data_IF_841074531200
#
_entry.id   IF_841074531200
#
_cell.length_a   1.000
_cell.length_b   1.000
_cell.length_c   1.000
_cell.angle_alpha   90.00
_cell.angle_beta   90.00
_cell.angle_gamma   90.00
#
_symmetry.space_group_name_H-M   'P 1'
#
loop_
_entity.id
_entity.type
_entity.pdbx_description
1 polymer ?
#
# COMPACT_ATOMS: atom_id res chain seq x y z
N UNK A 1 -9.98 -23.68 6.34
CA UNK A 1 -8.41 -24.58 6.87
C UNK A 1 -7.11 -23.81 6.34
N UNK A 2 -7.20 -24.06 4.42
CA UNK A 2 -5.97 -23.50 3.87
C UNK A 2 -5.37 -21.91 4.15
N UNK A 3 -6.20 -21.13 4.12
CA UNK A 3 -5.74 -19.58 4.95
C UNK A 3 -5.18 -19.68 6.47
N UNK A 4 -5.74 -20.49 7.11
CA UNK A 4 -4.85 -20.75 8.71
C UNK A 4 -3.33 -21.50 8.22
N UNK A 5 -3.57 -22.55 7.44
CA UNK A 5 -2.06 -23.58 6.79
C UNK A 5 -1.31 -22.53 5.98
N UNK A 6 -1.57 -21.35 5.02
CA UNK A 6 -0.79 -20.60 4.56
C UNK A 6 -0.20 -19.63 5.38
N UNK A 7 -0.94 -19.32 6.57
CA UNK A 7 -0.67 -17.93 7.56
C UNK A 7 0.26 -18.50 8.38
N UNK A 8 -0.37 -19.93 9.43
CA UNK A 8 1.13 -20.48 10.01
C UNK A 8 2.26 -20.86 9.07
N UNK A 9 2.47 -21.35 8.09
CA UNK A 9 3.40 -22.16 7.19
C UNK A 9 4.36 -20.14 6.38
N UNK A 10 3.69 -19.42 6.49
CA UNK A 10 3.95 -17.93 5.70
C UNK A 10 4.13 -17.54 7.00
N UNK A 11 3.82 -17.26 7.65
CA UNK A 11 4.82 -16.39 9.59
C UNK A 11 6.13 -17.67 9.53
N UNK A 12 6.14 -18.58 9.59
CA UNK A 12 7.21 -19.29 9.86
C UNK A 12 8.04 -18.72 9.07
N UNK A 13 7.91 -19.22 7.63
CA UNK A 13 8.92 -18.63 6.60
C UNK A 13 9.50 -17.37 6.56
N UNK A 14 8.08 -16.01 6.86
CA UNK A 14 8.60 -14.54 7.16
C UNK A 14 9.64 -14.21 8.08
N UNK A 15 9.53 -15.16 9.61
CA UNK A 15 10.03 -14.91 10.89
C UNK A 15 11.26 -15.30 10.49
N UNK A 16 12.17 -15.97 9.27
CA UNK A 16 13.58 -16.62 9.26
C UNK A 16 14.25 -15.36 9.22
N UNK A 17 15.29 -15.14 9.34
CA UNK A 17 15.87 -14.18 9.83
C UNK A 17 17.30 -14.45 8.92
N UNK A 18 17.70 -13.55 7.88
CA UNK A 18 18.79 -13.67 6.79
C UNK A 18 19.88 -12.63 7.00
N UNK A 19 20.79 -12.99 7.77
CA UNK A 19 21.66 -11.47 8.07
C UNK A 19 21.18 -10.18 8.72
N UNK A 20 19.90 -10.27 9.74
CA UNK A 20 19.19 -9.53 10.42
C UNK A 20 17.80 -8.64 9.34
N UNK A 21 17.76 -9.43 8.34
CA UNK A 21 16.53 -9.14 7.19
C UNK A 21 15.54 -10.29 7.24
N UNK A 22 14.62 -10.01 7.95
CA UNK A 22 13.35 -10.70 7.71
C UNK A 22 12.02 -10.63 6.93
N UNK A 23 11.24 -11.47 6.40
CA UNK A 23 10.45 -11.42 5.12
C UNK A 23 8.85 -10.54 5.86
N UNK A 24 8.94 -10.81 7.62
CA UNK A 24 7.58 -10.98 8.15
C UNK A 24 6.76 -10.99 7.25
N UNK A 25 5.51 -10.28 7.43
CA UNK A 25 3.83 -10.74 6.96
C UNK A 25 4.46 -11.13 5.56
N UNK A 26 5.29 -10.42 4.25
CA UNK A 26 5.24 -10.71 3.26
C UNK A 26 6.29 -12.18 3.02
N UNK A 27 6.18 -13.01 3.88
CA UNK A 27 6.32 -14.42 3.83
C UNK A 27 5.07 -15.29 3.41
N UNK A 28 4.00 -14.61 4.27
CA UNK A 28 2.64 -15.30 3.58
C UNK A 28 2.21 -14.89 2.38
N UNK A 29 2.59 -13.97 1.51
CA UNK A 29 2.84 -13.67 0.08
C UNK A 29 3.15 -15.07 -0.55
N UNK A 30 4.09 -15.03 -0.17
CA UNK A 30 5.14 -16.47 -0.70
C UNK A 30 4.82 -17.39 -0.90
N UNK A 31 4.41 -18.15 0.25
CA UNK A 31 3.85 -19.23 0.53
C UNK A 31 2.55 -19.09 0.06
N UNK A 32 1.60 -18.07 -0.21
CA UNK A 32 0.43 -18.08 -0.32
C UNK A 32 0.55 -18.00 -1.99
N UNK A 33 1.74 -17.76 -2.78
CA UNK A 33 1.49 -18.12 -4.08
C UNK A 33 2.15 -19.13 -4.46
N UNK A 34 3.07 -19.92 -3.48
CA UNK A 34 3.37 -21.40 -4.07
C UNK A 34 1.72 -22.16 -3.54
N UNK A 35 1.16 -22.12 -2.60
CA UNK A 35 -0.34 -22.88 -2.38
C UNK A 35 -0.99 -22.27 -3.76
N UNK A 36 -1.15 -21.19 -4.18
CA UNK A 36 -1.93 -20.55 -5.68
C UNK A 36 -0.98 -21.86 -6.84
N UNK A 37 -0.05 -21.63 -7.04
CA UNK A 37 0.73 -22.66 -7.96
C UNK A 37 0.10 -23.61 -7.91
N UNK A 38 -0.38 -24.61 -6.76
CA UNK A 38 -0.29 -26.18 -6.73
C UNK A 38 -2.29 -25.80 -6.90
N UNK A 39 -3.03 -24.47 -7.40
CA UNK A 39 -4.32 -24.82 -7.82
C UNK A 39 -5.62 -24.31 -6.37
N UNK A 40 -4.40 -24.11 -5.54
CA UNK A 40 -5.22 -24.06 -3.89
C UNK A 40 -6.32 -22.19 -4.59
N UNK A 41 -7.40 -22.58 -4.05
CA UNK A 41 -8.24 -21.18 -4.07
C UNK A 41 -8.69 -20.79 -2.58
N UNK A 42 -8.55 -19.37 -2.57
CA UNK A 42 -9.13 -18.60 -1.41
C UNK A 42 -10.49 -17.46 -1.96
N UNK A 43 -11.50 -17.62 -0.85
CA UNK A 43 -12.09 -16.76 -1.90
C UNK A 43 -11.71 -15.47 -1.72
N UNK A 44 -12.38 -14.71 -2.75
CA UNK A 44 -12.35 -13.28 -3.31
C UNK A 44 -12.42 -12.16 -1.68
N UNK A 45 -13.37 -12.76 -0.86
CA UNK A 45 -14.07 -12.11 0.18
C UNK A 45 -12.94 -11.98 1.16
N UNK A 46 -12.31 -13.10 1.34
CA UNK A 46 -10.88 -12.91 2.49
C UNK A 46 -9.92 -12.01 1.89
N UNK A 47 -9.52 -12.15 0.64
CA UNK A 47 -8.34 -10.68 0.71
C UNK A 47 -9.35 -9.05 0.86
N UNK A 48 -10.50 -9.06 0.54
CA UNK A 48 -10.87 -8.19 0.61
C UNK A 48 -11.41 -7.79 1.82
N UNK A 49 -12.07 -8.51 3.00
CA UNK A 49 -11.83 -8.15 4.18
C UNK A 49 -10.32 -8.17 4.97
N UNK A 50 -9.41 -8.93 4.52
CA UNK A 50 -8.06 -8.56 4.95
C UNK A 50 -7.68 -6.86 4.44
N UNK A 51 -7.72 -6.96 3.27
CA UNK A 51 -7.41 -5.47 2.91
C UNK A 51 -8.32 -4.03 3.83
N UNK A 52 -9.79 -4.26 3.69
CA UNK A 52 -10.96 -3.29 4.21
C UNK A 52 -10.14 -2.91 5.44
N UNK A 53 -9.96 -4.29 6.61
CA UNK A 53 -9.43 -4.32 8.13
C UNK A 53 -7.91 -3.44 7.82
N UNK A 54 -7.32 -4.27 7.21
CA UNK A 54 -5.82 -3.52 7.08
C UNK A 54 -5.81 -1.95 6.63
N UNK A 55 -6.62 -1.40 5.96
CA UNK A 55 -6.21 0.09 5.50
C UNK A 55 -6.93 0.90 6.82
N UNK A 56 -8.46 0.62 6.89
CA UNK A 56 -9.51 1.30 7.94
C UNK A 56 -8.54 1.34 9.83
N UNK A 57 -8.37 -0.16 10.03
CA UNK A 57 -6.80 0.39 11.11
C UNK A 57 -5.67 1.40 10.72
N UNK A 58 -5.18 1.20 9.41
CA UNK A 58 -4.09 2.32 9.53
C UNK A 58 -4.66 3.54 9.20
N UNK A 59 -5.94 3.95 8.72
CA UNK A 59 -6.71 5.42 8.90
C UNK A 59 -6.87 5.58 9.78
N UNK A 60 -7.50 4.60 11.15
CA UNK A 60 -7.90 5.51 12.05
C UNK A 60 -6.48 5.80 13.25
N UNK A 61 -4.99 5.22 12.68
CA UNK A 61 -3.98 5.29 13.47
C UNK A 61 -3.55 6.58 12.85
N UNK A 62 -3.27 7.03 11.88
CA UNK A 62 -2.71 7.98 11.27
C UNK A 62 -3.47 9.24 11.19
N UNK A 63 -4.55 9.29 11.58
CA UNK A 63 -5.81 10.22 11.45
C UNK A 63 -5.50 11.23 12.68
N UNK A 64 -5.08 11.37 13.11
CA UNK A 64 -4.83 12.71 14.57
C UNK A 64 -3.94 13.20 13.90
N UNK A 65 -2.28 12.54 13.37
CA UNK A 65 -1.42 13.47 13.19
C UNK A 65 -1.10 13.97 11.48
N UNK A 66 -2.61 12.66 10.97
CA UNK A 66 -2.02 12.86 9.69
C UNK A 66 -2.52 14.66 8.30
N UNK A 67 -3.58 15.32 9.29
CA UNK A 67 -3.74 16.21 8.37
C UNK A 67 -2.68 17.24 8.52
N UNK A 68 -2.22 17.59 9.97
CA UNK A 68 -1.33 18.52 10.38
C UNK A 68 0.15 17.81 9.25
N UNK A 69 0.53 16.99 9.19
CA UNK A 69 1.70 16.15 8.96
C UNK A 69 1.20 16.92 6.87
N UNK A 70 0.41 16.46 6.63
CA UNK A 70 -0.40 16.95 4.93
C UNK A 70 -0.13 18.22 4.87
N UNK A 71 -0.90 19.36 5.94
CA UNK A 71 -0.46 20.57 5.93
C UNK A 71 0.77 21.05 5.64
N UNK A 72 1.90 20.43 6.80
CA UNK A 72 3.46 20.65 6.35
C UNK A 72 4.13 20.60 5.17
N UNK A 73 4.06 19.08 5.01
CA UNK A 73 4.78 18.29 3.76
C UNK A 73 3.69 18.35 2.27
N UNK A 74 2.16 18.70 2.32
CA UNK A 74 1.73 18.69 1.36
C UNK A 74 2.20 18.85 -0.01
N UNK A 75 3.01 19.86 -0.52
CA UNK A 75 3.66 19.67 -1.57
C UNK A 75 4.64 18.50 -2.27
N UNK A 76 5.68 17.91 -0.72
CA UNK A 76 6.31 17.17 -1.08
C UNK A 76 5.83 15.94 -1.53
N UNK A 77 4.51 15.47 -0.99
CA UNK A 77 3.95 14.05 -0.91
C UNK A 77 3.18 14.01 -2.44
N UNK A 78 2.61 14.62 -2.62
CA UNK A 78 1.89 14.84 -4.08
C UNK A 78 3.35 14.46 -5.05
N UNK A 79 4.29 15.79 -5.11
CA UNK A 79 4.88 15.49 -5.78
C UNK A 79 6.03 14.44 -5.91
N UNK A 80 6.20 13.39 -4.50
CA UNK A 80 6.89 11.91 -4.85
C UNK A 80 5.58 11.42 -5.38
N UNK A 81 4.18 11.02 -4.89
CA UNK A 81 3.31 10.14 -5.34
C UNK A 81 3.35 10.45 -6.98
N UNK A 82 3.31 11.85 -7.71
CA UNK A 82 3.15 11.87 -8.78
C UNK A 82 4.79 11.33 -10.04
N UNK A 83 6.10 11.32 -9.20
CA UNK A 83 7.13 11.39 -9.58
C UNK A 83 7.51 9.38 -9.37
N UNK A 84 7.12 9.02 -8.35
CA UNK A 84 7.46 7.83 -8.48
C UNK A 84 6.45 6.78 -9.80
N UNK A 85 5.19 6.98 -10.07
CA UNK A 85 4.07 6.85 -10.88
C UNK A 85 4.39 7.06 -12.32
N UNK A 86 5.54 8.61 -12.62
CA UNK A 86 5.78 8.60 -14.17
C UNK A 86 7.27 8.26 -13.90
N UNK A 87 7.57 7.94 -12.96
CA UNK A 87 8.93 6.48 -13.69
C UNK A 87 8.97 5.48 -13.72
N UNK A 88 7.91 4.81 -13.02
CA UNK A 88 7.27 3.63 -13.33
C UNK A 88 6.65 3.53 -14.80
N UNK A 89 6.15 4.70 -15.20
CA UNK A 89 5.30 4.23 -16.79
C UNK A 89 6.74 4.62 -17.88
N UNK A 90 7.38 5.34 -17.49
CA UNK A 90 8.45 5.55 -18.31
C UNK A 90 9.43 4.36 -18.50
N UNK A 91 9.52 3.60 -17.30
CA UNK A 91 10.35 2.30 -17.27
C UNK A 91 9.17 1.50 -18.09
N UNK A 92 8.12 1.38 -17.80
CA UNK A 92 7.42 0.34 -18.61
C UNK A 92 7.11 0.83 -20.16
N UNK A 93 7.19 2.43 -20.38
CA UNK A 93 7.01 2.28 -22.20
C UNK A 93 8.67 1.96 -22.73
N UNK A 94 9.79 2.25 -21.94
CA UNK A 94 10.86 1.66 -22.18
C UNK A 94 11.25 0.38 -22.70
N UNK A 95 10.42 -0.68 -21.85
CA UNK A 95 10.43 -2.01 -21.73
C UNK A 95 9.30 -2.23 -22.91
N UNK A 96 8.13 -1.43 -23.72
CA UNK A 96 7.85 -1.88 -24.81
C UNK A 96 8.50 -1.35 -25.89
N UNK A 97 9.06 -0.55 -25.85
CA UNK A 97 10.19 0.13 -27.09
C UNK A 97 11.40 -0.29 -27.28
N UNK A 98 11.98 -0.92 -26.62
CA UNK A 98 13.62 -1.55 -26.18
C UNK A 98 13.06 -3.13 -26.15
N UNK A 99 12.28 -3.94 -25.74
CA UNK A 99 11.98 -4.91 -25.52
C UNK A 99 11.25 -5.53 -26.79
N UNK A 100 10.37 -4.63 -26.81
CA UNK A 100 9.07 -5.25 -27.68
C UNK A 100 7.95 -6.40 -26.97
N UNK A 101 7.99 -5.83 -25.75
CA UNK A 101 7.03 -6.86 -24.94
C UNK A 101 5.60 -5.82 -25.07
N UNK A 102 4.35 -6.78 -25.57
CA UNK A 102 3.39 -6.54 -25.82
C UNK A 102 2.58 -5.76 -25.06
N UNK A 103 2.04 -4.77 -25.13
CA UNK A 103 1.82 -3.00 -24.41
C UNK A 103 0.52 -3.55 -23.44
N UNK A 104 -0.07 -4.85 -23.68
CA UNK A 104 -1.22 -5.62 -22.61
C UNK A 104 -0.53 -5.91 -21.75
N UNK A 105 0.66 -6.69 -21.99
CA UNK A 105 1.45 -7.21 -20.67
C UNK A 105 1.98 -6.33 -19.88
N UNK A 106 2.39 -5.23 -20.40
CA UNK A 106 3.63 -4.48 -19.88
C UNK A 106 2.59 -3.58 -19.08
N UNK A 107 1.77 -2.92 -19.68
CA UNK A 107 0.86 -2.15 -18.88
C UNK A 107 0.35 -2.60 -17.35
N UNK A 108 -0.52 -3.98 -17.83
CA UNK A 108 -0.37 -5.12 -16.48
C UNK A 108 0.63 -4.84 -15.33
N UNK A 109 1.86 -5.07 -16.35
CA UNK A 109 3.23 -5.51 -15.28
C UNK A 109 3.42 -3.74 -14.09
N UNK A 110 3.37 -2.87 -14.85
CA UNK A 110 2.98 -1.77 -14.07
C UNK A 110 2.22 -1.41 -13.44
N UNK A 111 0.95 -2.17 -13.46
CA UNK A 111 -0.19 -2.29 -12.18
C UNK A 111 0.20 -2.92 -11.24
N UNK A 112 1.02 -4.54 -11.43
CA UNK A 112 1.76 -5.30 -10.58
C UNK A 112 2.86 -5.02 -9.66
N UNK A 113 3.68 -4.53 -10.29
CA UNK A 113 4.88 -3.55 -9.96
C UNK A 113 4.55 -2.67 -9.07
N UNK A 114 3.61 -1.64 -9.37
CA UNK A 114 3.45 -0.53 -8.88
C UNK A 114 1.92 -0.79 -7.42
N UNK A 115 2.07 -2.37 -7.46
CA UNK A 115 0.58 -2.74 -6.49
C UNK A 115 -0.59 -2.22 -6.21
N UNK A 116 -0.87 -1.65 -7.89
CA UNK A 116 -1.99 -0.60 -7.44
C UNK A 116 -3.08 -1.71 -8.49
N UNK A 117 -3.93 -2.03 -7.62
CA UNK A 117 -5.26 -3.09 -8.15
C UNK A 117 -6.15 -1.71 -9.16
N UNK A 118 -6.88 -0.56 -8.98
CA UNK A 118 -7.50 0.01 -9.73
C UNK A 118 -6.36 0.22 -10.85
N UNK A 119 -5.29 0.57 -10.66
CA UNK A 119 -4.35 0.52 -11.81
C UNK A 119 -4.75 -0.99 -13.34
N UNK A 120 -4.92 -1.82 -12.31
CA UNK A 120 -5.02 -3.24 -13.04
C UNK A 120 -6.28 -3.01 -13.62
N UNK A 121 -7.16 -2.48 -13.38
CA UNK A 121 -8.87 -2.23 -13.86
C UNK A 121 -8.76 -1.64 -14.83
N UNK A 122 -8.27 0.04 -15.00
CA UNK A 122 -7.32 0.67 -15.89
C UNK A 122 -6.62 0.16 -16.83
N UNK A 123 -5.55 -0.63 -16.64
CA UNK A 123 -4.93 -1.86 -17.50
C UNK A 123 -5.88 -2.28 -18.79
N UNK A 124 -6.74 -3.42 -17.79
CA UNK A 124 -7.89 -3.94 -18.67
C UNK A 124 -8.73 -3.38 -19.41
N UNK A 125 -9.35 -2.23 -18.99
CA UNK A 125 -10.08 -1.71 -20.01
C UNK A 125 -9.61 -0.79 -20.89
N UNK A 126 -8.28 -0.43 -20.45
CA UNK A 126 -7.09 0.56 -21.71
C UNK A 126 -7.03 -0.53 -23.15
N UNK A 127 -6.28 -1.50 -23.08
CA UNK A 127 -6.33 -2.45 -23.28
C UNK A 127 -7.06 -3.83 -24.35
N UNK A 128 -8.47 -3.46 -23.15
CA UNK A 128 -9.45 -4.46 -23.74
C UNK A 128 -8.94 -6.11 -23.46
N UNK A 129 -7.46 -6.19 -23.04
CA UNK A 129 -6.98 -7.68 -23.32
C UNK A 129 -6.87 -8.54 -21.54
N UNK A 130 -7.64 -9.73 -21.52
CA UNK A 130 -7.12 -10.53 -19.94
C UNK A 130 -5.66 -10.34 -19.73
N UNK A 131 -4.48 -10.14 -20.37
CA UNK A 131 -3.05 -10.31 -20.90
C UNK A 131 -2.38 -9.28 -19.34
N UNK A 132 -3.31 -7.93 -19.29
CA UNK A 132 -2.70 -7.30 -18.75
C UNK A 132 -2.92 -7.46 -17.27
N UNK A 133 -3.82 -8.91 -16.53
CA UNK A 133 -4.17 -9.73 -15.76
C UNK A 133 -2.77 -10.53 -15.25
N UNK A 134 -2.22 -10.69 -16.47
CA UNK A 134 -1.13 -12.05 -16.21
C UNK A 134 -0.14 -10.96 -16.01
N UNK A 135 0.33 -10.10 -16.79
CA UNK A 135 1.35 -8.64 -16.08
C UNK A 135 1.03 -8.71 -15.45
N UNK A 136 0.12 -8.30 -14.50
CA UNK A 136 -0.34 -7.82 -13.33
C UNK A 136 0.42 -9.08 -12.22
N UNK A 137 0.16 -10.21 -12.29
CA UNK A 137 0.25 -11.51 -11.66
C UNK A 137 2.38 -11.69 -11.62
N UNK A 138 2.64 -11.48 -13.06
CA UNK A 138 4.43 -11.45 -13.07
C UNK A 138 4.94 -10.19 -12.00
N UNK A 139 4.37 -8.94 -12.17
CA UNK A 139 5.15 -8.22 -11.35
C UNK A 139 4.87 -8.01 -9.67
N UNK A 140 3.47 -8.43 -9.66
CA UNK A 140 3.37 -8.19 -8.12
C UNK A 140 4.01 -8.36 -7.05
N UNK A 141 4.63 -9.55 -6.90
CA UNK A 141 5.36 -10.42 -6.05
C UNK A 141 6.74 -9.20 -5.79
N UNK A 142 7.03 -8.83 -7.11
CA UNK A 142 8.40 -7.99 -7.12
C UNK A 142 8.09 -6.44 -6.13
N UNK A 143 6.75 -6.06 -6.68
CA UNK A 143 6.23 -5.14 -6.07
C UNK A 143 6.14 -5.02 -4.25
N UNK A 144 5.67 -6.15 -4.49
CA UNK A 144 4.91 -6.28 -2.67
C UNK A 144 6.62 -6.80 -2.12
N UNK A 145 7.57 -7.61 -2.28
CA UNK A 145 8.66 -8.19 -1.73
C UNK A 145 9.82 -7.31 -2.15
N UNK A 146 10.10 -6.41 -3.16
CA UNK A 146 11.17 -5.42 -2.94
C UNK A 146 10.62 -4.08 -2.56
N UNK A 147 9.35 -3.23 -1.99
CA UNK A 147 9.31 -2.48 -1.15
C UNK A 147 9.51 -2.81 -0.06
N UNK A 148 9.05 -4.20 0.63
CA UNK A 148 9.13 -4.30 2.06
C UNK A 148 10.59 -4.34 2.23
N UNK A 149 11.59 -5.25 0.96
CA UNK A 149 13.29 -4.79 1.57
C UNK A 149 13.72 -3.70 1.41
N UNK A 150 13.40 -3.01 0.27
CA UNK A 150 13.82 -1.96 0.65
C UNK A 150 13.39 -1.19 1.70
N UNK A 151 12.35 -0.90 2.24
CA UNK A 151 12.21 -0.25 3.76
C UNK A 151 13.08 -0.70 4.81
N UNK A 152 13.17 -2.02 4.74
CA UNK A 152 14.82 -2.66 5.72
C UNK A 152 15.98 -2.30 5.57
N UNK A 153 16.35 -2.47 3.92
CA UNK A 153 17.64 -2.52 3.35
C UNK A 153 18.07 -1.27 4.16
N UNK A 154 17.40 0.32 3.28
CA UNK A 154 17.75 1.70 3.38
C UNK A 154 18.16 1.79 4.39
N UNK A 155 17.88 1.78 5.31
CA UNK A 155 18.08 2.01 7.19
C UNK A 155 19.38 1.70 7.46
N UNK A 156 19.43 0.47 6.99
CA UNK A 156 20.87 -0.29 7.38
C UNK A 156 21.99 0.32 7.00
N UNK A 157 21.74 0.32 5.33
CA UNK A 157 23.00 1.01 4.04
C UNK A 157 23.24 2.25 4.65
N UNK A 158 22.23 2.97 5.45
CA UNK A 158 22.37 4.45 5.73
C UNK A 158 23.18 4.19 7.22
N UNK A 159 23.19 3.35 8.02
CA UNK A 159 24.19 3.14 9.33
C UNK A 159 22.53 4.04 10.21
N UNK A 160 21.72 4.14 9.80
CA UNK A 160 20.80 5.37 10.52
C UNK A 160 20.74 4.41 11.93
N UNK A 161 20.92 5.80 13.07
CA UNK A 161 20.53 5.15 14.34
C UNK A 161 19.15 5.74 14.29
N UNK A 162 18.35 4.54 14.40
CA UNK A 162 16.55 4.00 13.95
C UNK A 162 15.94 5.07 15.60
N UNK A 163 16.91 4.94 16.89
CA UNK A 163 16.42 5.52 18.31
C UNK A 163 15.90 6.80 17.88
N UNK A 164 17.33 7.74 17.60
CA UNK A 164 17.57 9.26 16.77
C UNK A 164 16.57 9.91 15.97
N UNK A 165 16.50 8.79 15.06
CA UNK A 165 15.63 9.15 13.91
C UNK A 165 13.91 8.91 14.41
N UNK A 166 13.91 8.35 15.26
CA UNK A 166 12.15 8.33 15.99
C UNK A 166 11.96 8.83 16.91
N UNK A 167 13.06 9.53 17.66
CA UNK A 167 12.81 10.45 18.61
C UNK A 167 12.49 11.96 17.80
N UNK A 168 13.73 12.30 16.73
CA UNK A 168 14.12 13.22 15.88
C UNK A 168 12.36 13.70 15.21
N UNK A 169 11.45 12.25 14.59
CA UNK A 169 10.61 12.32 14.12
C UNK A 169 9.23 12.70 14.96
N UNK A 170 9.20 12.18 15.60
CA UNK A 170 8.23 12.06 16.84
C UNK A 170 8.18 13.49 17.58
N UNK A 171 9.23 14.11 17.94
CA UNK A 171 9.47 15.40 18.38
C UNK A 171 9.57 16.66 16.64
N UNK A 172 9.23 16.27 15.90
CA UNK A 172 8.92 16.90 14.78
C UNK A 172 6.96 17.03 14.37
N UNK A 173 6.25 16.01 15.15
CA UNK A 173 5.19 15.85 14.84
C UNK A 173 4.90 16.19 16.17
N UNK A 174 5.62 16.79 17.61
CA UNK A 174 4.25 16.94 18.87
C UNK A 174 4.74 18.79 18.58
N UNK A 175 5.71 18.94 18.30
CA UNK A 175 6.08 20.55 18.59
C UNK A 175 4.45 21.16 18.49
N UNK A 176 3.59 20.99 17.93
CA UNK A 176 1.91 21.95 18.59
C UNK A 176 1.22 21.06 19.10
N UNK A 177 1.35 20.23 19.72
CA UNK A 177 0.06 19.76 21.31
C UNK A 177 0.15 20.99 22.14
N UNK A 178 -0.56 22.04 21.77
CA UNK A 178 -1.46 22.40 22.30
C UNK A 178 -2.13 20.73 22.76
N UNK A 179 -2.27 20.85 23.95
CA UNK A 179 -2.84 19.96 24.45
C UNK A 179 -4.58 19.96 23.83
N UNK A 180 -5.08 18.97 23.30
CA UNK A 180 -6.07 18.91 22.38
C UNK A 180 -7.12 19.16 23.55
N UNK A 181 -7.59 20.33 22.81
CA UNK A 181 -8.51 20.91 24.32
C UNK A 181 -9.06 20.37 25.36
N UNK A 182 -8.13 20.00 26.57
CA UNK A 182 -9.34 19.81 27.76
C UNK A 182 -10.60 20.29 27.17
N UNK A 183 -11.52 20.43 26.47
CA UNK A 183 -12.80 20.51 26.34
C UNK A 183 -13.29 19.76 27.32
N UNK A 184 -14.13 20.46 28.17
CA UNK A 184 -14.59 19.58 29.45
C UNK A 184 -15.05 18.45 29.25
N UNK A 185 -14.75 17.35 30.43
CA UNK A 185 -15.08 16.11 30.69
C UNK A 185 -16.53 15.79 29.62
N UNK A 186 -16.86 16.02 28.89
CA UNK A 186 -17.80 15.37 28.06
C UNK A 186 -17.61 14.43 28.25
N UNK A 187 -19.07 13.61 29.22
CA UNK A 187 -19.17 11.82 28.90
C UNK A 187 -19.58 11.65 27.39
N UNK A 188 -18.44 10.94 26.37
CA UNK A 188 -18.97 10.68 25.49
C UNK A 188 -19.34 9.33 25.54
N UNK A 189 -20.58 9.22 24.52
CA UNK A 189 -21.16 7.97 24.51
C UNK A 189 -20.16 6.87 23.57
N UNK A 190 -19.97 5.85 24.51
CA UNK A 190 -19.48 4.92 23.71
C UNK A 190 -20.44 3.65 23.31
N UNK A 191 -20.75 3.69 21.94
CA UNK A 191 -21.34 2.85 21.81
C UNK A 191 -21.06 1.21 21.73
N UNK A 192 -19.26 0.97 21.56
CA UNK A 192 -19.34 -0.17 22.75
C UNK A 192 -17.58 0.26 23.53
N UNK A 193 -17.18 -0.63 23.96
CA UNK A 193 -15.78 -0.63 24.89
C UNK A 193 -14.86 -0.24 23.74
N UNK A 194 -15.05 -1.47 22.90
CA UNK A 194 -13.79 -1.57 21.49
C UNK A 194 -13.50 -0.47 20.48
N UNK A 195 -14.11 0.14 20.07
CA UNK A 195 -14.90 1.12 19.07
C UNK A 195 -14.82 -0.22 17.97
N UNK A 196 -15.54 -1.01 18.13
CA UNK A 196 -16.36 -1.73 16.58
C UNK A 196 -17.31 -1.14 16.33
N UNK A 197 -17.54 0.08 16.72
CA UNK A 197 -18.68 0.75 16.34
C UNK A 197 -18.02 2.11 15.38
N UNK A 198 -17.13 2.64 15.61
CA UNK A 198 -16.92 3.69 14.62
C UNK A 198 -16.05 3.20 13.74
N UNK A 199 -15.39 1.77 14.22
CA UNK A 199 -14.55 0.61 12.89
C UNK A 199 -15.74 0.65 11.79
N UNK A 200 -16.53 -0.31 12.59
CA UNK A 200 -18.05 -0.16 11.44
C UNK A 200 -18.18 1.01 10.38
N UNK A 201 -18.23 1.64 10.97
CA UNK A 201 -18.68 3.16 10.29
C UNK A 201 -17.53 3.55 9.62
N UNK A 202 -16.29 3.35 9.98
CA UNK A 202 -15.78 3.47 8.90
C UNK A 202 -15.76 3.09 7.89
N UNK A 203 -15.73 1.79 7.89
CA UNK A 203 -15.57 0.80 6.76
C UNK A 203 -17.06 0.88 5.98
N UNK A 204 -18.54 1.62 6.35
CA UNK A 204 -19.83 1.35 5.52
C UNK A 204 -19.40 2.71 4.92
N UNK A 205 -18.45 4.06 5.56
CA UNK A 205 -18.21 4.99 5.06
C UNK A 205 -17.31 5.13 3.94
N UNK A 206 -16.68 4.30 3.67
CA UNK A 206 -15.29 3.80 3.07
C UNK A 206 -15.93 3.00 1.75
N UNK A 207 -16.52 2.43 2.34
CA UNK A 207 -17.32 1.62 0.97
C UNK A 207 -18.36 2.44 0.18
N UNK A 208 -18.78 3.25 0.36
CA UNK A 208 -19.70 4.37 0.60
C UNK A 208 -18.75 5.31 -0.68
N UNK A 209 -17.22 5.78 -0.21
CA UNK A 209 -17.04 6.93 -0.85
C UNK A 209 -16.30 5.51 -2.31
N UNK A 210 -16.09 4.42 -1.73
CA UNK A 210 -15.29 4.33 -2.96
C UNK A 210 -16.45 3.89 -3.96
N UNK A 211 -17.41 3.97 -3.93
CA UNK A 211 -18.25 3.86 -5.33
C UNK A 211 -18.22 5.07 -5.81
N UNK A 212 -17.62 6.18 -5.09
CA UNK A 212 -17.62 7.53 -6.21
C UNK A 212 -16.76 7.29 -7.28
N UNK A 213 -17.62 7.29 -8.63
CA UNK A 213 -16.63 7.02 -9.67
C UNK A 213 -16.16 8.54 -10.01
N UNK A 214 -15.41 8.76 -10.79
CA UNK A 214 -14.69 10.16 -11.09
C UNK A 214 -14.22 9.68 -12.74
N UNK A 215 -15.12 10.56 -13.57
CA UNK A 215 -14.72 10.40 -15.06
C UNK A 215 -13.42 10.99 -15.21
N UNK A 216 -12.28 10.38 -15.92
CA UNK A 216 -11.13 10.98 -16.02
C UNK A 216 -11.18 11.22 -17.72
N UNK A 217 -10.31 11.66 -18.11
CA UNK A 217 -10.04 12.04 -19.93
C UNK A 217 -10.03 10.69 -20.57
N UNK A 218 -10.30 10.47 -21.61
CA UNK A 218 -9.74 9.59 -22.62
C UNK A 218 -10.79 7.89 -22.06
N UNK A 219 -12.13 8.16 -21.24
CA UNK A 219 -13.36 7.10 -20.83
C UNK A 219 -12.47 6.45 -19.44
N UNK A 220 -11.44 6.57 -19.10
CA UNK A 220 -10.82 6.27 -18.06
C UNK A 220 -11.94 6.64 -16.68
N UNK A 221 -11.95 5.05 -15.94
CA UNK A 221 -12.69 6.03 -14.24
C UNK A 221 -11.87 5.66 -13.29
N UNK A 222 -12.07 6.47 -12.35
CA UNK A 222 -11.39 6.65 -11.13
C UNK A 222 -11.95 6.35 -10.23
N UNK A 223 -11.60 5.13 -9.28
CA UNK A 223 -12.37 5.45 -8.30
C UNK A 223 -11.04 4.98 -6.92
N UNK A 224 -11.87 5.36 -5.58
CA UNK A 224 -10.59 4.85 -4.16
C UNK A 224 -10.41 3.82 -4.12
N UNK A 225 -11.80 3.20 -4.52
CA UNK A 225 -11.35 1.21 -4.69
C UNK A 225 -11.73 0.76 -3.21
N UNK A 226 -11.66 -0.44 -2.61
CA UNK A 226 -11.77 -0.65 -1.33
C UNK A 226 -10.64 -0.48 -0.19
N UNK A 227 -9.30 -0.04 -0.82
CA UNK A 227 -8.90 0.70 0.12
C UNK A 227 -8.39 2.07 0.22
N UNK A 228 -8.52 2.83 -0.56
CA UNK A 228 -8.42 4.18 -0.23
C UNK A 228 -9.53 4.85 0.32
N UNK A 229 -10.83 4.13 -0.35
CA UNK A 229 -12.37 4.78 0.25
C UNK A 229 -12.17 4.55 2.14
N UNK A 230 -11.66 3.46 2.66
CA UNK A 230 -11.76 2.99 3.83
C UNK A 230 -10.59 3.95 4.37
N UNK A 231 -9.89 3.79 3.94
CA UNK A 231 -8.20 4.48 4.72
C UNK A 231 -8.52 6.20 4.95
N UNK A 232 -9.43 6.87 3.65
CA UNK A 232 -9.93 8.33 4.09
C UNK A 232 -11.01 8.58 5.04
N UNK A 233 -11.74 7.26 5.28
CA UNK A 233 -13.32 7.34 5.92
C UNK A 233 -12.43 7.64 7.26
N UNK A 234 -11.42 6.29 7.63
CA UNK A 234 -10.58 6.06 9.17
C UNK A 234 -9.67 7.04 9.11
N UNK A 235 -9.08 7.96 8.76
CA UNK A 235 -8.30 9.00 8.60
C UNK A 235 -8.97 10.08 9.65
N UNK A 236 -10.35 10.58 8.32
CA UNK A 236 -11.50 11.42 8.96
C UNK A 236 -12.31 11.39 10.31
N UNK A 237 -12.28 9.88 10.17
CA UNK A 237 -13.09 10.02 12.05
C UNK A 237 -11.81 9.85 12.89
N UNK A 238 -10.67 8.93 12.40
CA UNK A 238 -9.66 9.06 13.66
C UNK A 238 -9.17 10.68 13.93
N UNK A 239 -9.09 11.67 13.03
CA UNK A 239 -8.91 12.66 13.37
C UNK A 239 -9.69 13.49 14.17
N UNK A 240 -10.94 13.61 14.04
CA UNK A 240 -12.32 14.57 14.75
C UNK A 240 -12.12 13.86 16.05
N UNK A 241 -12.12 12.31 16.59
CA UNK A 241 -12.11 11.42 17.46
C UNK A 241 -13.46 11.46 17.84
N UNK A 242 -14.81 12.11 17.61
CA UNK A 242 -15.98 12.26 18.11
C UNK A 242 -16.64 12.59 17.13
N UNK A 243 -18.27 12.51 17.35
CA UNK A 243 -19.34 13.48 16.38
C UNK A 243 -20.36 13.55 17.79
N UNK A 244 -20.17 14.84 17.63
CA UNK A 244 -21.11 15.29 18.79
C UNK A 244 -21.08 14.72 19.95
N UNK A 245 -21.73 13.99 21.18
CA UNK A 245 -21.32 13.50 22.08
C UNK A 245 -21.15 11.80 21.73
N UNK A 246 -20.88 11.50 20.72
CA UNK A 246 -20.47 9.98 20.51
C UNK A 246 -19.04 9.83 20.11
N UNK A 247 -18.53 8.77 20.73
CA UNK A 247 -16.84 8.91 20.82
C UNK A 247 -16.56 7.99 19.48
N UNK A 248 -15.71 9.09 18.41
CA UNK A 248 -15.13 7.77 17.29
C UNK A 248 -13.72 6.80 17.76
N UNK A 249 -13.19 7.07 19.07
CA UNK A 249 -12.16 6.00 19.32
C UNK A 249 -11.96 4.65 18.93
N UNK A 250 -11.21 4.56 18.75
CA UNK A 250 -10.92 2.85 18.65
C UNK A 250 -9.59 2.09 19.74
N UNK A 251 -9.75 1.36 20.34
CA UNK A 251 -8.59 1.28 21.28
C UNK A 251 -7.10 0.87 20.00
N UNK A 252 -6.61 1.33 20.73
CA UNK A 252 -5.32 0.97 19.96
C UNK A 252 -4.47 -0.11 19.83
N UNK A 253 -4.88 -1.26 20.64
CA UNK A 253 -4.58 -2.65 20.85
C UNK A 253 -5.57 -3.29 19.54
N UNK A 254 -6.99 -2.97 19.49
CA UNK A 254 -7.94 -3.36 18.67
C UNK A 254 -7.43 -2.84 17.10
N UNK A 255 -7.27 -1.96 16.90
CA UNK A 255 -6.08 -1.45 15.33
C UNK A 255 -5.31 -2.18 15.16
N UNK A 256 -4.33 -2.40 16.28
CA UNK A 256 -2.86 -2.73 15.74
C UNK A 256 -3.18 -4.24 15.33
N UNK A 257 -4.25 -5.22 16.48
CA UNK A 257 -4.34 -6.26 15.74
C UNK A 257 -5.34 -6.27 14.37
N UNK A 258 -6.50 -5.68 13.96
CA UNK A 258 -6.42 -5.67 12.58
C UNK A 258 -5.76 -5.30 11.87
N UNK A 259 -5.16 -4.64 12.19
CA UNK A 259 -3.83 -3.97 10.94
C UNK A 259 -3.34 -5.77 10.81
N UNK A 260 -2.55 -6.00 11.68
CA UNK A 260 -2.05 -7.37 11.23
C UNK A 260 -2.56 -8.68 10.97
N UNK A 261 -4.14 -8.88 11.41
CA UNK A 261 -4.88 -9.56 10.66
C UNK A 261 -5.34 -9.76 9.60
N UNK A 262 -5.40 -8.21 9.23
CA UNK A 262 -6.30 -7.89 7.52
C UNK A 262 -5.44 -8.01 6.80
N UNK A 263 -3.61 -7.30 6.86
CA UNK A 263 -2.46 -7.80 6.47
C UNK A 263 -2.24 -8.88 5.85
N UNK A 264 -2.42 -9.88 6.99
CA UNK A 264 -2.44 -11.20 6.25
C UNK A 264 -3.61 -12.39 5.37
N UNK A 265 -4.45 -11.71 5.70
CA UNK A 265 -5.31 -12.53 5.26
C UNK A 265 -5.80 -11.59 3.70
N UNK A 266 -5.46 -10.58 3.40
CA UNK A 266 -4.76 -9.66 2.17
C UNK A 266 -3.74 -10.49 1.01
N UNK A 267 -2.79 -10.57 1.96
CA UNK A 267 -1.03 -11.29 1.68
C UNK A 267 -1.98 -12.54 1.22
N UNK A 268 -2.65 -13.68 2.05
CA UNK A 268 -3.09 -14.80 1.29
C UNK A 268 -3.90 -14.94 0.46
N UNK A 269 -4.96 -13.58 0.40
CA UNK A 269 -5.82 -13.91 -1.22
C UNK A 269 -5.05 -13.41 -2.17
N UNK A 270 -4.58 -12.24 -2.84
CA UNK A 270 -3.40 -11.76 -3.57
C UNK A 270 -2.76 -12.53 -3.56
N UNK A 271 -1.76 -13.52 -2.73
CA UNK A 271 -0.75 -14.58 -3.00
C UNK A 271 -1.40 -15.77 -4.02
N UNK A 272 -2.09 -15.81 -3.48
CA UNK A 272 -2.99 -17.59 -3.84
C UNK A 272 -3.36 -17.28 -5.21
N UNK A 273 -4.27 -15.99 -5.50
CA UNK A 273 -5.03 -15.34 -7.01
C UNK A 273 -3.41 -14.85 -8.01
N UNK A 274 -2.03 -14.55 -7.27
CA UNK A 274 -0.95 -14.42 -8.17
C UNK A 274 -0.07 -15.47 -8.65
N UNK A 275 -0.38 -16.64 -7.44
CA UNK A 275 0.13 -17.92 -7.93
C UNK A 275 -0.50 -18.37 -8.77
N UNK A 276 -1.68 -18.78 -9.13
CA UNK A 276 -2.66 -19.11 -10.30
C UNK A 276 -1.49 -18.93 -11.14
N UNK A 277 -1.33 -19.44 -12.09
CA UNK A 277 -1.06 -19.54 -13.62
C UNK A 277 -0.01 -18.83 -13.48
N UNK A 278 1.12 -18.62 -12.05
CA UNK A 278 2.34 -18.49 -12.37
C UNK A 278 3.22 -18.93 -13.16
N UNK A 279 3.58 -19.91 -13.27
CA UNK A 279 4.25 -21.29 -13.78
C UNK A 279 3.79 -21.36 -15.61
N UNK A 280 2.95 -21.50 -15.24
CA UNK A 280 1.91 -21.25 -17.28
C UNK A 280 3.20 -19.99 -17.42
N UNK A 281 2.91 -18.79 -17.19
CA UNK A 281 3.09 -17.61 -17.49
C UNK A 281 4.83 -17.30 -17.41
N UNK A 282 5.39 -18.59 -16.49
CA UNK A 282 7.30 -18.48 -16.71
C UNK A 282 7.25 -19.32 -17.45
N UNK A 283 6.64 -20.37 -18.20
CA UNK A 283 6.90 -21.42 -19.04
C UNK A 283 6.87 -20.64 -20.66
N UNK A 284 5.60 -19.82 -20.75
CA UNK A 284 5.58 -19.10 -22.04
C UNK A 284 6.03 -17.59 -21.91
N UNK A 285 6.35 -17.25 -20.93
CA UNK A 285 7.12 -15.79 -21.58
C UNK A 285 8.53 -15.61 -21.01
N UNK A 286 8.79 -16.81 -20.11
CA UNK A 286 10.56 -17.01 -19.77
C UNK A 286 10.74 -16.25 -18.30
N UNK A 287 11.86 -15.82 -18.13
CA UNK A 287 12.30 -15.72 -16.68
C UNK A 287 12.59 -13.74 -17.24
N UNK A 288 12.31 -13.71 -18.41
CA UNK A 288 12.74 -12.01 -18.98
C UNK A 288 11.67 -11.05 -18.48
N UNK A 289 10.30 -11.26 -18.12
CA UNK A 289 9.26 -10.51 -17.87
C UNK A 289 9.59 -10.29 -16.12
N UNK A 290 10.38 -11.61 -15.26
CA UNK A 290 10.27 -11.30 -14.08
C UNK A 290 11.23 -10.15 -14.30
N UNK A 291 12.31 -9.97 -14.69
CA UNK A 291 13.13 -8.81 -14.84
C UNK A 291 12.88 -7.74 -15.11
N UNK A 292 11.76 -7.79 -15.98
CA UNK A 292 11.36 -6.02 -16.13
C UNK A 292 9.99 -5.76 -15.42
N UNK A 293 9.35 -7.05 -14.61
CA UNK A 293 8.75 -6.20 -12.97
C UNK A 293 9.92 -5.85 -12.01
N UNK A 294 10.83 -6.45 -12.37
CA UNK A 294 11.93 -6.00 -10.57
C UNK A 294 12.26 -5.06 -11.27
N UNK A 295 12.62 -4.72 -12.65
CA UNK A 295 13.07 -3.49 -12.67
C UNK A 295 11.79 -2.03 -12.61
N UNK A 296 10.54 -2.52 -13.11
CA UNK A 296 9.38 -1.62 -12.73
C UNK A 296 9.30 -1.13 -11.49
N UNK A 297 9.48 -2.19 -10.63
CA UNK A 297 9.73 -1.91 -9.24
C UNK A 297 10.41 -1.09 -8.57
N UNK A 298 12.04 -1.44 -8.90
CA UNK A 298 13.30 -1.08 -8.70
C UNK A 298 13.52 0.55 -8.78
N UNK A 299 13.39 0.74 -10.21
CA UNK A 299 13.70 2.25 -11.21
C UNK A 299 13.22 3.43 -10.29
N UNK A 300 11.30 3.35 -10.09
CA UNK A 300 10.49 4.28 -9.71
C UNK A 300 10.80 4.51 -8.05
N UNK A 301 11.16 3.43 -7.24
CA UNK A 301 11.63 3.47 -6.00
C UNK A 301 12.83 3.68 -5.34
N UNK A 302 13.87 3.64 -5.88
CA UNK A 302 15.38 4.55 -5.96
C UNK A 302 15.35 6.11 -5.82
N UNK A 303 14.41 6.13 -7.41
CA UNK A 303 14.45 7.74 -7.95
C UNK A 303 13.34 8.03 -6.94
N UNK A 304 12.38 7.50 -6.33
CA UNK A 304 11.61 8.49 -5.61
C UNK A 304 11.68 8.61 -4.34
N UNK A 305 13.15 7.33 -3.81
CA UNK A 305 13.82 7.47 -2.95
C UNK A 305 14.91 9.07 -3.09
N UNK A 306 15.54 8.72 -3.20
CA UNK A 306 17.00 9.77 -3.80
C UNK A 306 15.70 11.16 -3.73
N UNK A 307 14.71 11.50 -4.51
CA UNK A 307 14.14 12.40 -5.01
C UNK A 307 13.71 13.30 -3.52
N UNK A 308 13.07 11.98 -2.84
CA UNK A 308 12.46 12.39 -1.06
C UNK A 308 14.01 13.02 -0.26
N UNK A 309 14.75 12.01 -0.57
CA UNK A 309 16.09 12.39 0.44
C UNK A 309 16.60 14.08 0.07
N UNK A 310 17.08 13.67 -1.20
CA UNK A 310 17.76 14.60 -1.70
C UNK A 310 17.44 15.94 -2.46
N UNK A 311 16.35 16.00 -2.96
CA UNK A 311 15.69 17.02 -3.67
C UNK A 311 14.66 17.50 -2.49
N UNK A 312 13.89 16.94 -1.89
CA UNK A 312 12.68 17.31 -0.87
C UNK A 312 12.85 17.34 0.70
N UNK A 313 14.44 16.51 0.56
CA UNK A 313 14.89 16.57 2.59
C UNK A 313 14.17 16.75 3.05
N UNK A 314 12.75 14.96 2.88
CA UNK A 314 12.15 14.16 3.82
C UNK A 314 13.33 13.63 4.69
N UNK A 315 13.11 13.91 6.46
CA UNK A 315 13.37 12.55 6.86
C UNK A 315 13.18 11.71 6.67
N UNK A 316 13.88 10.37 7.13
CA UNK A 316 13.88 9.01 6.85
C UNK A 316 12.40 8.75 6.89
N UNK A 317 11.78 8.36 7.56
CA UNK A 317 10.64 8.06 8.24
C UNK A 317 9.75 8.62 6.84
N UNK A 318 9.27 9.84 6.50
CA UNK A 318 8.86 10.52 5.90
C UNK A 318 9.31 10.17 4.67
N UNK A 319 10.55 10.01 4.16
CA UNK A 319 11.17 9.25 3.12
C UNK A 319 10.39 7.66 2.53
N UNK A 320 10.63 6.99 3.96
CA UNK A 320 10.43 5.97 3.53
C UNK A 320 8.43 5.19 3.80
N UNK A 321 7.95 6.26 4.65
CA UNK A 321 6.44 6.35 4.36
C UNK A 321 6.03 6.81 2.95
N UNK A 322 6.72 7.86 2.31
CA UNK A 322 6.25 8.14 1.41
C UNK A 322 6.01 7.50 -0.14
N UNK A 323 7.20 6.38 -0.09
CA UNK A 323 7.95 5.33 -0.97
C UNK A 323 6.74 4.42 -0.83
N UNK A 324 6.14 3.75 0.41
CA UNK A 324 4.86 2.84 0.51
C UNK A 324 3.53 3.18 -0.14
N UNK A 325 3.00 4.65 0.01
CA UNK A 325 2.39 5.22 -0.39
C UNK A 325 2.72 5.21 -2.04
N UNK A 326 3.44 5.76 -2.10
CA UNK A 326 3.88 6.29 -4.21
C UNK A 326 3.65 5.19 -4.58
N UNK A 327 4.43 3.72 -3.82
CA UNK A 327 4.58 2.14 -4.34
C UNK A 327 3.03 1.56 -4.34
N UNK A 328 2.15 2.32 -4.07
CA UNK A 328 0.84 1.26 -3.21
C UNK A 328 1.34 0.41 -2.30
N UNK A 329 2.31 0.09 -1.43
CA UNK A 329 2.84 -1.31 -1.42
C UNK A 329 1.64 -1.39 0.33
N UNK A 330 0.89 -1.41 0.43
CA UNK A 330 0.21 -1.89 2.16
C UNK A 330 1.35 -2.73 2.84
N UNK A 331 1.68 -3.66 2.63
CA UNK A 331 2.72 -4.76 3.08
C UNK A 331 3.75 -3.91 3.76
N UNK A 332 4.70 -3.20 2.59
CA UNK A 332 5.80 -2.47 2.73
C UNK A 332 5.59 -1.82 4.25
N UNK A 333 4.16 -0.75 4.24
CA UNK A 333 4.02 -0.04 5.24
C UNK A 333 3.88 -0.82 6.43
N UNK A 334 3.01 -2.04 7.21
CA UNK A 334 3.75 -3.02 7.31
C UNK A 334 4.76 -3.36 8.19
N UNK A 335 5.44 -3.70 7.00
CA UNK A 335 7.03 -3.68 7.49
C UNK A 335 7.54 -2.74 7.71
N UNK A 336 7.48 -1.30 7.42
CA UNK A 336 8.05 0.04 8.19
C UNK A 336 7.51 0.17 8.95
N UNK A 337 6.40 0.53 9.81
CA UNK A 337 5.99 0.27 11.06
C UNK A 337 6.76 -0.53 11.96
N UNK A 338 7.14 -1.98 11.47
CA UNK A 338 8.00 -2.62 12.45
C UNK A 338 9.18 -2.10 13.18
N UNK A 339 9.92 -2.00 11.42
CA UNK A 339 11.37 -1.68 11.76
C UNK A 339 11.22 -0.05 11.93
N UNK A 340 10.61 1.25 11.93
CA UNK A 340 10.15 2.29 12.54
C UNK A 340 10.29 2.31 14.04
N UNK A 341 9.50 1.01 14.75
CA UNK A 341 8.62 1.07 15.81
C UNK A 341 7.59 1.74 16.43
N UNK A 342 7.09 2.88 14.87
CA UNK A 342 6.40 3.77 15.56
C UNK A 342 4.76 3.96 13.83
N UNK A 343 3.73 4.33 14.65
CA UNK A 343 2.73 4.23 13.41
C UNK A 343 2.66 5.48 12.88
N UNK A 344 3.54 6.39 13.40
CA UNK A 344 3.67 7.59 12.63
C UNK A 344 3.67 7.87 10.85
N UNK A 345 4.36 6.84 11.00
CA UNK A 345 5.12 6.36 9.41
C UNK A 345 3.46 6.39 8.14
N UNK A 346 2.64 6.14 9.11
CA UNK A 346 1.45 6.04 8.04
C UNK A 346 1.02 6.98 7.61
N UNK A 347 0.99 8.29 8.51
CA UNK A 347 0.74 9.51 8.11
C UNK A 347 1.16 10.11 6.43
N UNK A 348 2.47 10.27 5.96
CA UNK A 348 3.31 9.83 5.03
C UNK A 348 2.97 8.67 3.85
N UNK A 349 2.51 7.84 4.39
CA UNK A 349 1.91 6.83 3.17
C UNK A 349 0.57 7.26 2.77
N UNK A 350 -0.22 7.71 3.98
CA UNK A 350 -1.65 8.21 3.75
C UNK A 350 -1.85 8.97 2.62
N UNK A 351 -0.66 10.30 2.78
CA UNK A 351 -0.72 11.18 1.42
C UNK A 351 -0.58 11.02 0.21
N UNK A 352 0.65 10.14 0.72
CA UNK A 352 1.02 9.74 -0.90
C UNK A 352 0.52 8.95 -1.85
N UNK A 353 -0.88 7.85 -1.05
CA UNK A 353 -1.31 6.56 -1.50
C UNK A 353 -2.71 7.08 -2.44
N UNK A 354 -2.85 9.06 -2.25
CA UNK A 354 -4.21 8.52 -3.06
C UNK A 354 -3.65 9.44 -4.39
N UNK A 355 -2.98 10.07 -4.16
CA UNK A 355 -2.18 10.61 -5.52
C UNK A 355 -1.60 9.56 -6.47
N UNK A 356 -0.62 8.41 -5.67
CA UNK A 356 -0.09 7.27 -6.45
C UNK A 356 -1.51 6.81 -7.53
N UNK A 357 -2.39 6.65 -6.52
CA UNK A 357 -3.85 5.83 -7.21
C UNK A 357 -4.25 6.38 -8.71
N UNK A 358 -4.25 7.68 -8.53
CA UNK A 358 -4.71 8.52 -9.78
C UNK A 358 -3.96 8.33 -10.92
N UNK A 359 -2.30 8.69 -10.35
CA UNK A 359 -1.76 8.99 -11.30
C UNK A 359 -1.27 7.16 -12.45
N UNK A 360 -1.41 6.36 -11.27
CA UNK A 360 -1.68 4.86 -11.73
C UNK A 360 -2.90 4.57 -13.12
N UNK A 361 -3.88 4.95 -12.64
CA UNK A 361 -4.69 5.25 -13.62
C UNK A 361 -5.03 5.80 -14.66
N UNK A 362 -4.29 6.91 -14.68
CA UNK A 362 -3.91 7.52 -16.05
C UNK A 362 -2.68 7.24 -16.72
N UNK A 363 -1.41 6.83 -15.83
CA UNK A 363 -0.68 6.14 -16.75
C UNK A 363 -0.77 4.50 -17.28
N UNK A 364 -1.69 4.01 -16.70
CA UNK A 364 -1.82 2.89 -17.07
C UNK A 364 -3.01 3.27 -18.81
N UNK A 365 -4.12 3.97 -18.60
CA UNK A 365 -4.68 4.16 -19.57
C UNK A 365 -3.94 4.71 -20.74
N UNK A 366 -2.96 6.06 -20.41
CA UNK A 366 -2.02 6.42 -21.20
C UNK A 366 -1.61 5.16 -21.94
N UNK A 367 -0.52 4.44 -21.54
CA UNK A 367 0.34 3.40 -22.36
C UNK A 367 -0.67 2.64 -22.95
N UNK A 368 -1.55 1.84 -22.57
CA UNK A 368 -2.72 1.10 -22.92
C UNK A 368 -3.23 1.54 -24.40
N UNK A 369 -4.02 2.49 -24.18
CA UNK A 369 -4.59 3.31 -25.36
C UNK A 369 -3.65 4.14 -26.53
N UNK A 370 -1.87 4.77 -26.27
CA UNK A 370 -1.29 5.41 -26.87
C UNK A 370 -0.35 4.03 -27.70
N UNK A 371 0.19 2.94 -27.05
CA UNK A 371 0.70 2.31 -27.24
C UNK A 371 0.67 0.65 -27.54
#
# INVERSE_FOLDING_TARGET
MIVFLVAVIGYLVGSIKIRGVELGTAGVLLVALVFGHFGFEVPNLVRELGLICFVTSVGFIAGPKFFRNFKINARSYILLGAIIIIIGALTTIGIIEIAGVPSDVSVGMMAGALTSTPGLAAAIDATGSANASVGYGIAYPFGVVGVVLFVQLVPKFLKTDMAAERARFEAAQNVGDEEFHKTKKEELFYADSMGFFPFALAIVLGIILAKIVIPLPGGAEFSLGTSGGPLIAGLILGHFGKIGRLSMKVEKHVLECLREFGLALFLIGAGVEAGAGFVEILREEGLVLFIYGALITLIPMFVGYFFAAKVLKLSLFNSLGSICGGMTSTPALGTLIRVTETDDVASAYAATYPVALVFVVLGCQFIGIFL
#
